data_IF_241560157827
#
_entry.id   IF_241560157827
#
_cell.length_a   1.000
_cell.length_b   1.000
_cell.length_c   1.000
_cell.angle_alpha   90.00
_cell.angle_beta   90.00
_cell.angle_gamma   90.00
#
_symmetry.space_group_name_H-M   'P 1'
#
loop_
_entity.id
_entity.type
_entity.pdbx_description
1 polymer ?
#
# COMPACT_ATOMS: atom_id res chain seq x y z
N UNK A 1 25.09 29.15 -22.19
CA UNK A 1 24.35 28.51 -21.00
C UNK A 1 24.68 27.25 -21.46
N UNK A 2 25.38 26.42 -21.07
CA UNK A 2 25.67 24.89 -21.77
C UNK A 2 24.56 23.77 -21.21
N UNK A 3 24.36 22.58 -22.58
CA UNK A 3 23.04 22.03 -22.30
C UNK A 3 23.11 20.90 -21.53
N UNK A 4 24.57 20.53 -20.66
CA UNK A 4 24.85 20.02 -19.15
C UNK A 4 23.91 20.16 -18.30
N UNK A 5 23.09 21.56 -18.65
CA UNK A 5 22.27 21.62 -17.27
C UNK A 5 20.98 22.07 -17.40
N UNK A 6 20.17 20.95 -18.03
CA UNK A 6 18.70 20.32 -18.19
C UNK A 6 18.79 19.36 -17.48
N UNK A 7 18.25 19.56 -15.86
CA UNK A 7 17.14 18.79 -15.19
C UNK A 7 18.51 17.52 -14.76
N UNK A 8 19.16 17.68 -13.59
CA UNK A 8 19.41 16.48 -12.80
C UNK A 8 18.30 16.49 -12.23
N UNK A 9 17.48 14.75 -12.18
CA UNK A 9 16.77 14.35 -11.94
C UNK A 9 17.44 13.40 -11.02
N UNK A 10 17.28 13.84 -9.43
CA UNK A 10 17.99 13.30 -8.91
C UNK A 10 16.54 12.54 -7.79
N UNK A 11 16.64 11.05 -8.84
CA UNK A 11 15.31 9.90 -7.86
C UNK A 11 16.09 10.26 -6.45
N UNK A 12 15.61 10.46 -5.67
CA UNK A 12 15.68 10.42 -3.75
C UNK A 12 15.68 9.88 -3.12
N UNK A 13 14.34 8.82 -3.48
CA UNK A 13 13.39 7.91 -2.98
C UNK A 13 14.00 6.53 -3.73
N UNK A 14 14.51 5.08 -3.09
CA UNK A 14 14.32 4.04 -4.01
C UNK A 14 13.15 3.85 -4.33
N UNK A 15 13.33 2.72 -5.35
CA UNK A 15 11.81 1.97 -5.62
C UNK A 15 11.37 1.63 -4.95
N UNK A 16 10.32 2.28 -4.24
CA UNK A 16 9.30 1.27 -3.15
C UNK A 16 9.08 0.24 -3.83
N UNK A 17 9.24 -1.34 -3.17
CA UNK A 17 8.73 -2.35 -3.96
C UNK A 17 8.01 -3.21 -3.09
N UNK A 18 6.82 -3.65 -2.77
CA UNK A 18 6.57 -4.73 -2.32
C UNK A 18 6.77 -5.91 -1.29
N UNK A 19 7.44 -5.81 -0.10
CA UNK A 19 7.98 -6.81 0.62
C UNK A 19 7.35 -7.82 0.62
N UNK A 20 8.41 -8.98 0.62
CA UNK A 20 8.03 -10.48 1.07
C UNK A 20 7.60 -10.89 2.41
N UNK A 21 6.56 -9.96 2.77
CA UNK A 21 6.43 -10.50 3.96
C UNK A 21 4.49 -10.51 4.03
N UNK A 22 4.16 -11.27 5.21
CA UNK A 22 3.09 -11.60 5.73
C UNK A 22 2.68 -10.07 6.58
N UNK A 23 3.73 -9.53 7.29
CA UNK A 23 3.35 -8.26 7.95
C UNK A 23 4.08 -6.93 7.76
N UNK A 24 3.57 -6.08 7.13
CA UNK A 24 4.41 -4.81 6.69
C UNK A 24 3.41 -2.89 7.63
N UNK A 25 4.08 -2.24 7.78
CA UNK A 25 3.81 -0.90 7.59
C UNK A 25 3.90 0.00 6.48
N UNK A 26 2.36 0.58 5.79
CA UNK A 26 2.56 1.42 5.05
C UNK A 26 2.03 2.97 5.10
N UNK A 27 2.43 3.66 4.34
CA UNK A 27 2.28 5.21 4.45
C UNK A 27 1.47 5.16 2.97
N UNK A 28 0.27 5.60 3.67
CA UNK A 28 -0.45 6.24 1.95
C UNK A 28 -0.23 7.50 1.90
N UNK A 29 -0.14 7.94 0.06
CA UNK A 29 0.37 9.30 0.09
C UNK A 29 -0.73 9.85 -0.80
N UNK A 30 -1.57 9.04 -1.18
CA UNK A 30 -3.03 10.11 -2.26
C UNK A 30 -4.28 9.40 -1.03
N UNK A 31 -5.28 9.80 -1.62
CA UNK A 31 -7.06 9.03 -1.23
C UNK A 31 -7.11 8.09 -1.60
N UNK A 32 -7.63 7.08 -0.62
CA UNK A 32 -7.72 5.31 -1.28
C UNK A 32 -8.89 5.31 -0.62
N UNK A 33 -9.56 4.25 -1.38
CA UNK A 33 -10.65 4.16 -0.55
C UNK A 33 -10.19 1.72 -0.40
N UNK A 34 -10.37 1.36 0.93
CA UNK A 34 -10.82 0.09 1.16
C UNK A 34 -11.53 -0.90 1.60
N UNK A 35 -11.93 -2.16 1.27
CA UNK A 35 -13.11 -2.86 1.45
C UNK A 35 -12.86 -3.56 2.68
N UNK A 36 -14.30 -3.19 3.47
CA UNK A 36 -14.30 -4.29 4.87
C UNK A 36 -14.66 -5.59 3.99
N UNK A 37 -13.89 -6.27 4.85
CA UNK A 37 -13.61 -8.01 4.45
C UNK A 37 -14.77 -8.68 4.76
N UNK A 38 -16.03 -8.17 5.45
CA UNK A 38 -17.23 -8.82 5.95
C UNK A 38 -18.35 -7.82 5.36
N UNK A 39 -18.26 -7.63 4.37
CA UNK A 39 -19.09 -6.64 3.29
C UNK A 39 -20.36 -5.94 4.43
N UNK A 40 -20.38 -5.95 5.54
CA UNK A 40 -20.71 -5.49 6.31
C UNK A 40 -21.16 -3.64 6.14
N UNK A 41 -19.88 -3.25 6.33
CA UNK A 41 -19.55 -1.75 5.94
C UNK A 41 -19.44 -1.46 4.71
N UNK A 42 -19.62 0.12 4.28
CA UNK A 42 -19.41 0.50 2.81
C UNK A 42 -17.75 0.40 2.97
N UNK A 43 -17.42 0.57 2.06
CA UNK A 43 -15.80 0.85 1.28
C UNK A 43 -15.47 2.37 2.25
N UNK A 44 -14.43 2.04 2.76
CA UNK A 44 -13.60 2.81 4.00
C UNK A 44 -13.14 4.04 2.95
N UNK A 45 -12.84 5.27 3.06
CA UNK A 45 -12.06 6.70 2.45
C UNK A 45 -10.74 6.46 3.94
N UNK A 46 -9.58 6.22 2.89
CA UNK A 46 -8.74 6.61 3.74
C UNK A 46 -8.10 7.94 3.54
N UNK A 47 -7.13 9.07 3.97
CA UNK A 47 -6.95 10.09 3.94
C UNK A 47 -5.36 10.01 3.78
N UNK A 48 -5.06 10.88 2.46
CA UNK A 48 -3.34 10.96 2.57
C UNK A 48 -2.39 11.35 3.76
N UNK A 49 -1.37 10.57 4.00
CA UNK A 49 -0.82 10.85 5.72
C UNK A 49 -1.07 9.59 6.43
N UNK A 50 -2.14 8.90 5.99
CA UNK A 50 -2.18 8.01 6.99
C UNK A 50 -1.29 6.76 7.05
N UNK A 51 -1.13 6.53 7.92
CA UNK A 51 -0.67 4.87 7.84
C UNK A 51 -0.94 3.87 8.43
N UNK A 52 -1.12 2.56 8.34
CA UNK A 52 -1.58 1.21 8.47
C UNK A 52 -0.48 0.20 8.48
N UNK A 53 -0.66 -0.11 9.91
CA UNK A 53 -0.19 -2.14 9.46
C UNK A 53 -1.27 -2.90 9.02
N UNK A 54 -0.18 -3.53 7.55
CA UNK A 54 -1.33 -4.60 7.18
C UNK A 54 -0.84 -5.79 7.80
N UNK A 55 -1.48 -6.80 7.57
CA UNK A 55 -1.46 -7.72 7.81
C UNK A 55 -2.39 -9.13 6.27
N UNK A 56 -1.51 -10.26 6.62
CA UNK A 56 -1.70 -11.15 5.51
C UNK A 56 -2.88 -12.40 5.58
N UNK A 57 -4.22 -12.05 5.53
CA UNK A 57 -4.99 -13.38 5.26
C UNK A 57 -5.28 -14.06 4.17
N UNK A 58 -6.03 -15.20 4.42
CA UNK A 58 -6.93 -15.63 3.35
C UNK A 58 -7.57 -14.43 2.46
N UNK A 59 -7.60 -14.39 0.99
CA UNK A 59 -9.06 -13.52 0.90
C UNK A 59 -10.39 -13.95 0.94
N UNK A 60 -11.16 -12.92 1.89
CA UNK A 60 -12.10 -13.49 2.09
C UNK A 60 -13.30 -13.33 1.40
N UNK A 61 -12.89 -13.05 -0.02
CA UNK A 61 -13.76 -13.05 -1.67
C UNK A 61 -14.05 -14.66 -2.21
N UNK A 62 -12.98 -15.21 -1.65
CA UNK A 62 -12.32 -16.72 -3.03
C UNK A 62 -11.91 -15.97 -3.75
N UNK A 63 -10.65 -15.34 -4.28
CA UNK A 63 -9.96 -15.20 -5.16
C UNK A 63 -8.59 -15.77 -4.56
N UNK A 64 -7.61 -15.54 -5.46
CA UNK A 64 -5.88 -16.78 -4.98
C UNK A 64 -5.25 -15.81 -4.65
N UNK A 65 -5.46 -14.32 -5.03
CA UNK A 65 -4.65 -13.45 -4.58
C UNK A 65 -4.53 -13.07 -3.07
N UNK A 66 -3.85 -12.90 -2.10
CA UNK A 66 -3.91 -12.72 -0.65
C UNK A 66 -4.61 -11.45 -0.47
N UNK A 67 -4.89 -11.21 0.71
CA UNK A 67 -5.74 -10.11 1.32
C UNK A 67 -4.93 -9.37 2.28
N UNK A 68 -4.48 -7.99 2.34
CA UNK A 68 -4.07 -7.59 3.36
C UNK A 68 -4.48 -6.45 4.07
N UNK A 69 -5.20 -6.96 5.34
CA UNK A 69 -6.16 -6.15 6.42
C UNK A 69 -5.02 -5.10 7.29
N UNK A 70 -6.03 -3.90 7.37
CA UNK A 70 -5.57 -2.92 8.57
C UNK A 70 -5.09 -3.77 10.02
N UNK A 71 -4.67 -3.21 11.06
CA UNK A 71 -4.59 -3.65 12.30
C UNK A 71 -5.88 -4.22 12.88
N UNK A 72 -6.75 -3.26 12.80
CA UNK A 72 -8.48 -3.18 12.54
C UNK A 72 -9.41 -4.26 12.35
N UNK A 73 -8.49 -5.56 11.74
CA UNK A 73 -8.85 -6.18 11.22
C UNK A 73 -10.34 -6.08 9.88
N UNK A 74 -10.75 -4.96 9.74
CA UNK A 74 -11.95 -4.81 9.23
C UNK A 74 -12.20 -4.68 7.87
N UNK A 75 -10.99 -3.22 7.21
CA UNK A 75 -10.42 -2.97 6.31
C UNK A 75 -9.62 -3.46 5.48
N UNK A 76 -9.29 -3.72 4.55
CA UNK A 76 -8.15 -3.84 3.37
C UNK A 76 -8.20 -4.07 1.91
N UNK A 77 -7.36 -4.23 1.34
CA UNK A 77 -7.29 -4.63 0.04
C UNK A 77 -6.69 -5.84 -0.16
N UNK A 78 -6.75 -6.24 -1.65
CA UNK A 78 -6.07 -7.42 -2.33
C UNK A 78 -4.52 -6.80 -2.63
N UNK A 79 -3.36 -8.23 -2.20
CA UNK A 79 -1.89 -8.07 -1.88
C UNK A 79 -1.60 -7.46 -3.54
N UNK A 80 -1.83 -8.04 -4.63
CA UNK A 80 -1.63 -7.07 -6.12
C UNK A 80 -1.66 -5.54 -5.90
N UNK A 81 -3.21 -5.07 -5.22
CA UNK A 81 -3.41 -3.90 -5.35
C UNK A 81 -2.59 -2.74 -4.24
N UNK A 82 -2.23 -3.31 -3.44
CA UNK A 82 -1.44 -2.95 -2.45
C UNK A 82 0.49 -3.11 -3.53
N UNK A 83 0.78 -3.43 -4.09
CA UNK A 83 2.10 -3.69 -4.69
C UNK A 83 1.40 -2.46 -5.93
N UNK A 84 0.63 -2.59 -6.50
CA UNK A 84 0.80 -1.55 -7.68
C UNK A 84 0.76 -0.07 -6.80
N UNK A 85 0.14 -0.09 -6.01
CA UNK A 85 -0.23 1.33 -5.46
C UNK A 85 1.35 2.00 -4.67
N UNK A 86 1.96 0.69 -4.25
CA UNK A 86 3.38 0.94 -3.55
C UNK A 86 4.41 1.13 -4.65
N UNK A 87 4.66 0.38 -5.66
CA UNK A 87 5.38 0.47 -7.08
C UNK A 87 5.24 1.75 -7.78
N UNK A 88 4.09 2.04 -7.77
CA UNK A 88 3.04 3.31 -8.27
C UNK A 88 3.61 4.87 -7.44
N UNK A 89 4.64 4.98 -6.44
CA UNK A 89 4.70 5.54 -5.74
C UNK A 89 3.54 6.73 -5.06
N UNK A 90 2.29 5.72 -4.75
CA UNK A 90 1.26 6.48 -4.23
C UNK A 90 1.10 5.63 -2.77
N UNK A 91 1.80 4.59 -2.29
CA UNK A 91 2.56 4.85 -1.13
C UNK A 91 3.68 4.25 -0.45
N UNK A 92 4.13 4.34 0.35
CA UNK A 92 5.33 3.75 1.17
C UNK A 92 5.20 3.31 2.03
N UNK A 93 6.71 1.54 2.02
CA UNK A 93 6.53 0.52 3.02
C UNK A 93 7.61 1.47 4.40
N UNK A 94 6.88 1.93 5.20
CA UNK A 94 7.72 2.25 6.50
C UNK A 94 8.56 1.12 7.51
N UNK A 95 8.07 0.21 7.33
CA UNK A 95 8.49 -0.71 7.79
C UNK A 95 8.09 -2.39 7.67
N UNK A 96 8.89 -3.24 7.82
CA UNK A 96 8.47 -4.51 7.28
C UNK A 96 8.71 -5.20 8.99
N UNK A 97 7.85 -6.33 9.46
CA UNK A 97 7.98 -6.87 10.63
C UNK A 97 8.20 -8.30 10.33
N UNK A 98 9.29 -9.10 10.97
CA UNK A 98 9.29 -10.55 10.68
C UNK A 98 8.77 -11.15 11.82
#
# INVERSE_FOLDING_TARGET
MDWKNWFKIKVTRPCNIWPNTDSCRVKILIDVTLMDTERKNPPAEVGVGTSHTLHRIPNPFGFTDPWMVTEGKVVGAAERWWKDLIESGQAEVERVFD
#
